data_IF_413447535527
#
_entry.id   IF_413447535527
#
_cell.length_a   1.000
_cell.length_b   1.000
_cell.length_c   1.000
_cell.angle_alpha   90.00
_cell.angle_beta   90.00
_cell.angle_gamma   90.00
#
_symmetry.space_group_name_H-M   'P 1'
#
loop_
_entity.id
_entity.type
_entity.pdbx_description
1 polymer ?
#
# COMPACT_ATOMS: atom_id res chain seq x y z
N UNK A 1 0.52 -15.59 -17.13
CA UNK A 1 0.08 -14.57 -15.95
C UNK A 1 0.89 -14.48 -15.02
N UNK A 2 1.22 -15.44 -14.53
CA UNK A 2 2.34 -15.46 -13.20
C UNK A 2 3.45 -15.35 -13.07
N UNK A 3 4.03 -14.41 -13.74
CA UNK A 3 5.15 -14.18 -13.93
C UNK A 3 5.14 -12.38 -13.59
N UNK A 4 4.58 -11.47 -14.10
CA UNK A 4 4.13 -10.36 -13.71
C UNK A 4 3.97 -9.89 -11.92
N UNK A 5 3.00 -11.47 -11.29
CA UNK A 5 2.82 -11.09 -9.93
C UNK A 5 4.09 -11.74 -9.23
N UNK A 6 4.91 -12.40 -9.21
CA UNK A 6 6.24 -12.60 -8.60
C UNK A 6 6.87 -11.26 -8.36
N UNK A 7 6.72 -10.77 -9.71
CA UNK A 7 7.87 -9.21 -9.51
C UNK A 7 7.24 -8.06 -8.45
N UNK A 8 5.97 -8.54 -8.13
CA UNK A 8 5.16 -7.15 -7.55
C UNK A 8 5.55 -7.69 -5.94
N UNK A 9 5.70 -9.05 -5.80
CA UNK A 9 6.24 -9.59 -4.02
C UNK A 9 7.60 -9.16 -3.58
N UNK A 10 8.55 -9.10 -4.96
CA UNK A 10 10.01 -8.45 -4.92
C UNK A 10 9.78 -6.68 -4.64
N UNK A 11 8.93 -6.50 -5.16
CA UNK A 11 8.84 -4.39 -5.21
C UNK A 11 8.90 -4.69 -3.52
N UNK A 12 7.56 -4.45 -3.18
CA UNK A 12 6.98 -4.17 -1.86
C UNK A 12 8.10 -4.78 -0.76
N UNK A 13 8.53 -6.27 -0.55
CA UNK A 13 9.90 -6.40 0.19
C UNK A 13 11.01 -5.95 0.12
N UNK A 14 11.54 -5.11 -1.52
CA UNK A 14 12.29 -4.13 -1.11
C UNK A 14 12.24 -2.91 -0.73
N UNK A 15 11.06 -2.70 -0.79
CA UNK A 15 10.21 -1.39 -0.36
C UNK A 15 10.82 -1.00 0.87
N UNK A 16 10.93 -2.15 1.88
CA UNK A 16 11.49 -2.19 3.23
C UNK A 16 12.99 -1.75 3.40
N UNK A 17 13.73 -2.05 2.57
CA UNK A 17 14.91 -2.96 2.74
C UNK A 17 15.45 -1.02 1.83
N UNK A 18 15.32 -0.60 1.05
CA UNK A 18 15.30 0.50 0.37
C UNK A 18 15.51 1.37 1.39
N UNK A 19 16.59 2.44 1.25
CA UNK A 19 17.16 3.72 1.81
C UNK A 19 16.52 4.92 1.11
N UNK A 20 16.14 4.66 0.27
CA UNK A 20 15.64 5.83 -0.86
C UNK A 20 13.89 5.06 -1.69
N UNK A 21 12.93 5.13 -1.28
CA UNK A 21 12.06 4.94 -1.26
C UNK A 21 11.25 5.76 -2.66
N UNK A 22 11.37 7.53 -2.72
CA UNK A 22 11.10 8.24 -3.58
C UNK A 22 11.83 7.52 -5.09
N UNK A 23 13.06 7.70 -4.99
CA UNK A 23 13.79 6.82 -6.33
C UNK A 23 13.28 5.55 -6.70
N UNK A 24 13.06 4.65 -5.82
CA UNK A 24 12.41 3.17 -6.16
C UNK A 24 11.07 3.72 -6.69
N UNK A 25 9.94 4.48 -6.46
CA UNK A 25 9.16 4.88 -7.08
C UNK A 25 9.38 5.37 -8.29
N UNK A 26 10.13 6.70 -8.69
CA UNK A 26 10.35 6.78 -9.91
C UNK A 26 10.36 6.04 -10.91
N UNK A 27 11.63 5.01 -10.60
CA UNK A 27 12.02 3.56 -11.76
C UNK A 27 10.58 2.93 -11.97
N UNK A 28 10.02 2.19 -11.22
CA UNK A 28 8.73 2.02 -11.31
C UNK A 28 8.05 2.55 -12.27
N UNK A 29 7.34 3.91 -11.88
CA UNK A 29 6.87 4.66 -12.50
C UNK A 29 7.32 4.79 -14.47
N UNK A 30 8.65 4.95 -14.69
CA UNK A 30 9.37 4.90 -15.63
C UNK A 30 9.35 3.40 -16.41
N UNK A 31 9.28 2.46 -15.57
CA UNK A 31 9.33 0.98 -16.14
C UNK A 31 8.03 0.42 -16.43
N UNK A 32 7.13 1.33 -16.32
CA UNK A 32 5.64 1.10 -16.10
C UNK A 32 5.18 0.00 -15.00
N UNK A 33 5.88 -0.04 -14.15
CA UNK A 33 5.44 -0.58 -13.04
C UNK A 33 4.92 -0.96 -11.99
N UNK A 34 4.93 0.40 -11.64
CA UNK A 34 3.88 1.21 -10.87
C UNK A 34 2.78 1.01 -11.16
N UNK A 35 2.02 -0.35 -10.87
CA UNK A 35 0.21 -0.63 -11.20
C UNK A 35 -0.58 0.19 -10.23
N UNK A 36 -1.95 -0.01 -9.88
CA UNK A 36 -2.38 0.58 -9.01
C UNK A 36 -2.98 -0.84 -7.39
N UNK A 37 -2.44 -1.51 -8.54
CA UNK A 37 -2.93 -2.87 -7.32
C UNK A 37 -1.59 -3.23 -6.40
N UNK A 38 -0.42 -2.81 -7.37
CA UNK A 38 0.88 -2.47 -6.53
C UNK A 38 0.75 -1.41 -5.28
N UNK A 39 0.18 -0.08 -5.54
CA UNK A 39 -0.06 0.59 -4.47
C UNK A 39 -0.79 0.34 -3.89
N UNK A 40 -2.11 -0.67 -3.89
CA UNK A 40 -2.89 -1.01 -2.77
C UNK A 40 -1.98 -1.86 -2.13
N UNK A 41 -1.52 -3.03 -2.57
CA UNK A 41 -0.96 -3.79 -1.63
C UNK A 41 0.20 -3.99 -0.49
N UNK A 42 1.05 -2.56 -1.29
CA UNK A 42 2.21 -1.74 -0.46
C UNK A 42 1.14 -1.44 0.77
N UNK A 43 0.15 -0.53 0.63
CA UNK A 43 -0.95 -0.26 1.65
C UNK A 43 -1.14 -1.23 2.60
N UNK A 44 -1.48 -2.22 1.86
CA UNK A 44 -1.95 -3.44 3.00
C UNK A 44 -1.28 -4.00 3.38
N UNK A 45 -0.04 -4.08 3.17
CA UNK A 45 1.64 -4.39 3.76
C UNK A 45 1.76 -3.34 5.23
N UNK A 46 1.32 -2.08 4.75
CA UNK A 46 1.63 -1.50 6.05
C UNK A 46 2.88 0.04 5.34
N UNK A 47 3.36 -0.36 3.74
CA UNK A 47 4.40 0.51 3.46
C UNK A 47 3.66 1.96 3.30
N UNK A 48 3.08 2.78 4.20
CA UNK A 48 2.67 3.87 3.84
C UNK A 48 3.71 4.88 3.42
N UNK A 49 5.42 4.90 3.50
CA UNK A 49 6.13 5.87 2.37
C UNK A 49 6.26 5.53 1.42
N UNK A 50 5.84 4.11 0.76
CA UNK A 50 5.62 3.93 -0.34
C UNK A 50 4.36 4.61 -1.42
N UNK A 51 3.28 4.12 -0.30
CA UNK A 51 2.03 4.63 -0.96
C UNK A 51 1.91 6.29 -1.05
N UNK A 52 2.85 7.50 -0.26
CA UNK A 52 2.41 8.23 -0.70
C UNK A 52 3.61 8.93 -1.52
N UNK A 53 4.67 8.51 -1.64
CA UNK A 53 5.46 8.46 -2.67
C UNK A 53 5.00 7.99 -4.25
N UNK A 54 4.21 6.67 -4.02
CA UNK A 54 3.52 6.30 -5.63
C UNK A 54 2.56 7.06 -5.60
N UNK A 55 1.84 7.67 -4.85
CA UNK A 55 0.39 8.84 -5.28
C UNK A 55 1.05 10.05 -5.77
N UNK A 56 2.22 10.79 -4.85
CA UNK A 56 2.19 11.77 -5.47
C UNK A 56 2.89 11.61 -6.60
N UNK A 57 4.33 10.84 -6.85
CA UNK A 57 4.90 10.48 -8.52
C UNK A 57 3.64 10.54 -9.64
N UNK A 58 2.02 9.73 -9.55
CA UNK A 58 1.17 9.33 -10.35
C UNK A 58 0.47 10.66 -10.59
N UNK A 59 0.13 11.40 -9.50
CA UNK A 59 -0.85 12.47 -9.73
C UNK A 59 0.16 13.86 -9.98
N UNK A 60 1.12 13.80 -9.62
CA UNK A 60 2.43 14.59 -9.76
C UNK A 60 1.80 16.08 -8.78
N UNK A 61 1.93 15.32 -7.84
CA UNK A 61 2.17 16.43 -6.95
C UNK A 61 3.36 16.30 -6.07
N UNK A 62 3.55 17.03 -5.10
CA UNK A 62 4.49 17.19 -3.66
C UNK A 62 4.16 15.77 -2.64
N UNK A 63 5.35 15.19 -2.53
CA UNK A 63 5.26 14.56 -1.43
C UNK A 63 4.86 14.19 0.06
N UNK A 64 4.81 15.82 0.71
CA UNK A 64 4.39 16.54 1.46
C UNK A 64 2.61 16.19 1.37
N UNK A 65 2.37 17.01 0.26
CA UNK A 65 1.16 16.87 -0.64
C UNK A 65 0.22 16.06 -0.16
N UNK A 66 1.14 14.74 -0.83
CA UNK A 66 0.56 13.69 -0.68
C UNK A 66 0.24 13.08 0.09
N UNK A 67 1.38 13.05 1.30
CA UNK A 67 1.21 12.37 2.61
C UNK A 67 0.31 13.06 3.89
N UNK A 68 -0.21 14.75 3.50
CA UNK A 68 -1.20 15.00 3.94
C UNK A 68 -2.91 14.76 3.49
N UNK A 69 -2.65 14.32 2.24
CA UNK A 69 -3.68 13.84 1.40
C UNK A 69 -4.48 12.24 2.19
N UNK A 70 -3.14 11.80 2.17
CA UNK A 70 -3.45 10.05 2.57
C UNK A 70 -3.69 10.14 4.05
N UNK A 71 -3.21 10.64 4.60
CA UNK A 71 -3.38 10.38 6.09
C UNK A 71 -4.51 11.75 6.86
N UNK A 72 -5.01 12.61 5.58
CA UNK A 72 -6.07 13.07 6.11
C UNK A 72 -7.52 12.76 6.87
N UNK A 73 -7.67 13.48 8.21
CA UNK A 73 -8.81 12.16 8.70
C UNK A 73 -10.26 12.67 8.12
N UNK A 74 -10.30 13.02 7.13
CA UNK A 74 -11.41 12.85 5.84
C UNK A 74 -10.99 11.77 4.86
N UNK A 75 -12.30 11.11 4.60
CA UNK A 75 -12.41 10.46 3.27
C UNK A 75 -11.57 11.26 1.88
N UNK A 76 -12.27 12.55 1.71
CA UNK A 76 -12.07 13.26 0.60
C UNK A 76 -10.68 13.86 0.30
N UNK A 77 -9.42 13.79 0.68
CA UNK A 77 -8.31 13.99 0.49
C UNK A 77 -7.79 12.90 -0.12
N UNK A 78 -7.97 10.99 0.28
CA UNK A 78 -7.51 10.23 -0.17
C UNK A 78 -8.11 9.89 -1.51
N UNK A 79 -9.91 10.01 -1.37
CA UNK A 79 -10.30 10.16 -2.53
C UNK A 79 -10.19 10.83 -3.53
N UNK A 80 -9.99 12.21 -3.48
CA UNK A 80 -9.53 12.98 -4.63
C UNK A 80 -8.29 12.50 -5.44
N UNK A 81 -7.48 12.05 -4.55
CA UNK A 81 -6.01 12.13 -5.05
C UNK A 81 -6.30 10.33 -5.51
N UNK A 82 -6.94 9.40 -5.22
CA UNK A 82 -7.37 8.02 -6.12
C UNK A 82 -8.16 8.29 -7.20
N UNK A 83 -9.38 9.55 -7.22
CA UNK A 83 -9.66 9.87 -8.77
C UNK A 83 -9.00 10.49 -9.69
N UNK A 84 -8.17 11.30 -9.59
CA UNK A 84 -7.36 11.66 -9.83
C UNK A 84 -5.83 10.63 -10.77
N UNK A 85 -5.39 10.00 -9.65
CA UNK A 85 -4.61 9.10 -10.22
C UNK A 85 -5.38 7.62 -11.27
N UNK A 86 -6.53 7.70 -11.31
CA UNK A 86 -7.52 6.91 -12.12
C UNK A 86 -7.39 5.56 -11.57
N UNK A 87 -7.64 5.40 -10.02
CA UNK A 87 -7.82 4.13 -9.20
C UNK A 87 -9.31 3.96 -8.82
N UNK A 88 -9.78 2.56 -9.53
CA UNK A 88 -10.88 1.79 -9.46
C UNK A 88 -11.52 2.24 -8.16
N UNK A 89 -13.22 2.35 -8.18
CA UNK A 89 -13.89 2.14 -6.43
C UNK A 89 -13.12 1.36 -5.71
N UNK A 90 -13.21 -0.16 -6.51
CA UNK A 90 -12.52 -1.33 -5.64
C UNK A 90 -11.30 -1.30 -4.97
N UNK A 91 -10.94 -0.76 -6.05
CA UNK A 91 -9.41 -1.07 -5.02
C UNK A 91 -8.81 0.46 -3.95
N UNK A 92 -10.29 1.70 -4.39
CA UNK A 92 -10.25 2.70 -3.49
C UNK A 92 -10.29 2.19 -2.19
N UNK A 93 -11.63 1.36 -2.01
CA UNK A 93 -11.94 0.94 -0.70
C UNK A 93 -10.99 -0.07 0.02
N UNK A 94 -10.43 -0.52 -0.70
CA UNK A 94 -9.39 -1.87 -0.05
C UNK A 94 -8.24 -0.72 0.62
N UNK A 95 -7.66 0.58 -0.28
CA UNK A 95 -6.53 1.00 0.34
C UNK A 95 -7.35 2.08 1.52
N UNK A 96 -8.83 2.61 1.54
CA UNK A 96 -8.92 3.48 2.18
C UNK A 96 -8.80 2.74 3.53
N UNK A 97 -9.53 1.63 3.88
CA UNK A 97 -9.42 0.57 4.66
C UNK A 97 -8.09 0.36 5.02
N UNK A 98 -7.23 0.09 4.29
CA UNK A 98 -5.65 -0.07 4.73
C UNK A 98 -4.92 0.70 5.66
N UNK A 99 -5.26 2.03 4.77
CA UNK A 99 -5.04 3.52 5.70
C UNK A 99 -5.39 3.63 7.15
N UNK A 100 -6.95 3.40 6.84
CA UNK A 100 -7.46 3.48 8.59
C UNK A 100 -6.42 2.80 9.61
N UNK A 101 -6.81 1.70 8.87
CA UNK A 101 -6.19 0.28 10.16
C UNK A 101 -4.77 0.58 10.08
N UNK A 102 -3.92 0.99 9.31
CA UNK A 102 -2.34 1.64 9.68
C UNK A 102 -2.41 2.89 10.84
N UNK A 103 -3.38 3.66 10.52
CA UNK A 103 -3.28 4.97 11.75
C UNK A 103 -4.08 4.26 12.69
N UNK A 104 -4.79 3.94 12.57
CA UNK A 104 -5.37 3.08 14.55
C UNK A 104 -4.28 2.12 14.75
N UNK A 105 -3.44 1.65 14.15
CA UNK A 105 -2.16 0.62 14.66
C UNK A 105 -1.04 2.05 15.18
N UNK A 106 -0.80 2.83 14.36
CA UNK A 106 0.20 3.67 14.60
C UNK A 106 0.03 4.33 15.80
N UNK A 107 -1.83 4.51 15.82
CA UNK A 107 -2.04 5.59 17.39
C UNK A 107 -2.17 4.55 18.51
N UNK A 108 -2.24 3.24 18.24
CA UNK A 108 -2.29 2.36 19.63
C UNK A 108 -0.74 2.35 20.00
N UNK A 109 -0.03 2.39 19.24
CA UNK A 109 1.34 3.13 19.57
C UNK A 109 2.58 1.84 20.58
N UNK A 110 2.09 0.82 19.95
CA UNK A 110 2.92 -0.53 20.74
C UNK A 110 4.53 -0.49 19.80
N UNK A 111 5.66 -0.39 20.37
CA UNK A 111 6.92 -1.22 19.80
C UNK A 111 6.93 -2.30 19.29
N UNK A 112 6.10 -2.41 17.73
CA UNK A 112 6.22 -3.53 17.01
C UNK A 112 7.84 -3.58 16.45
N UNK A 113 8.05 -4.50 16.30
CA UNK A 113 9.00 -4.51 15.29
C UNK A 113 8.47 -4.64 13.76
N UNK A 114 8.83 -4.36 12.65
CA UNK A 114 8.36 -4.32 11.43
C UNK A 114 7.89 -5.41 11.19
N UNK A 115 7.92 -6.31 10.94
CA UNK A 115 7.73 -7.48 10.90
C UNK A 115 6.43 -8.13 11.17
N UNK A 116 6.30 -7.66 12.98
CA UNK A 116 5.02 -7.95 13.79
C UNK A 116 4.14 -7.05 13.23
N UNK A 117 4.32 -5.43 12.98
CA UNK A 117 3.30 -4.49 12.30
C UNK A 117 3.22 -4.87 11.15
N UNK A 118 3.50 -5.63 10.12
CA UNK A 118 3.21 -6.22 8.45
C UNK A 118 2.50 -7.34 9.03
N UNK A 119 2.47 -8.10 10.08
CA UNK A 119 2.17 -9.54 10.24
C UNK A 119 0.45 -8.90 10.66
N UNK A 120 0.45 -7.92 11.40
CA UNK A 120 -0.98 -7.16 11.91
C UNK A 120 -1.88 -6.61 10.88
N UNK A 121 -1.29 -5.94 10.02
CA UNK A 121 -1.86 -5.06 8.86
C UNK A 121 -2.16 -6.33 8.18
N UNK A 122 -1.93 -7.04 8.15
CA UNK A 122 -2.28 -8.47 7.06
C UNK A 122 -3.59 -9.10 7.51
N UNK A 123 -3.38 -9.28 8.50
CA UNK A 123 -4.27 -9.75 9.71
C UNK A 123 -5.75 -9.15 9.54
N UNK A 124 -5.54 -7.86 10.33
CA UNK A 124 -6.65 -6.68 9.96
C UNK A 124 -7.57 -6.61 8.33
N UNK A 125 -5.92 -6.97 7.48
CA UNK A 125 -7.03 -6.34 6.29
C UNK A 125 -7.42 -7.85 5.68
N UNK A 126 -7.06 -8.45 5.86
CA UNK A 126 -7.96 -9.76 5.24
C UNK A 126 -9.09 -10.39 6.54
N UNK A 127 -8.87 -9.89 7.80
CA UNK A 127 -10.25 -10.06 8.59
C UNK A 127 -11.34 -8.65 7.91
N UNK A 128 -11.36 -7.93 7.37
CA UNK A 128 -12.33 -7.09 6.80
C UNK A 128 -13.14 -7.80 5.80
N UNK A 129 -14.58 -7.11 5.96
CA UNK A 129 -15.89 -7.67 5.28
C UNK A 129 -15.83 -7.06 4.06
N UNK A 130 -15.19 -7.28 3.01
CA UNK A 130 -14.95 -6.59 1.79
C UNK A 130 -14.46 -7.42 1.07
N UNK A 131 -15.25 -7.51 -0.41
CA UNK A 131 -14.95 -8.55 -1.25
C UNK A 131 -13.53 -8.07 -1.94
N UNK A 132 -12.38 -8.79 -1.75
CA UNK A 132 -11.23 -8.86 -2.62
C UNK A 132 -11.62 -9.93 -3.97
N UNK A 133 -10.63 -8.88 -4.64
CA UNK A 133 -9.91 -10.06 -5.97
C UNK A 133 -9.25 -10.92 -5.83
N UNK A 134 -9.41 -11.82 -6.54
CA UNK A 134 -8.68 -13.24 -5.82
C UNK A 134 -7.30 -13.25 -6.15
N UNK A 135 -6.52 -12.44 -7.05
CA UNK A 135 -5.27 -12.23 -7.13
C UNK A 135 -4.63 -11.30 -6.13
N UNK A 136 -5.64 -10.13 -5.96
CA UNK A 136 -5.35 -9.69 -4.25
C UNK A 136 -5.45 -10.34 -3.06
N UNK A 137 -5.88 -11.14 -2.61
CA UNK A 137 -6.62 -12.10 -1.84
C UNK A 137 -5.37 -13.16 -1.48
N UNK A 138 -4.97 -13.91 -2.59
CA UNK A 138 -4.11 -14.77 -2.54
C UNK A 138 -2.82 -14.52 -2.24
N UNK A 139 -2.48 -13.32 -3.26
CA UNK A 139 -0.96 -12.20 -2.50
C UNK A 139 -0.36 -12.05 -0.98
N UNK A 140 -1.86 -11.31 -0.78
CA UNK A 140 -2.13 -11.21 0.86
C UNK A 140 -1.88 -12.35 1.43
N UNK A 141 -2.22 -13.35 1.72
CA UNK A 141 -2.10 -14.32 2.04
C UNK A 141 -0.51 -15.03 1.84
N UNK A 142 -0.29 -15.32 0.80
CA UNK A 142 1.04 -15.83 0.25
C UNK A 142 2.20 -14.31 1.36
N UNK A 143 1.85 -13.07 1.58
CA UNK A 143 2.87 -12.46 1.82
C UNK A 143 2.34 -12.34 3.64
N UNK A 144 1.45 -13.12 4.10
CA UNK A 144 1.46 -13.35 5.45
C UNK A 144 2.25 -14.59 5.83
N UNK A 145 1.74 -15.66 5.02
CA UNK A 145 2.58 -16.66 5.57
C UNK A 145 4.12 -16.53 5.69
N UNK A 146 4.59 -16.03 4.36
CA UNK A 146 5.77 -15.18 4.74
C UNK A 146 6.51 -14.98 5.69
N UNK A 147 5.69 -14.05 6.06
CA UNK A 147 6.29 -12.89 7.43
C UNK A 147 6.01 -13.35 8.45
N UNK A 148 5.30 -14.20 8.91
CA UNK A 148 4.83 -15.17 10.16
C UNK A 148 5.99 -16.35 10.30
N UNK A 149 6.83 -17.02 9.15
CA UNK A 149 7.33 -17.98 9.40
C UNK A 149 8.86 -17.52 9.66
#
# INVERSE_FOLDING_TARGET
TRTRERASVDFISQSWVSRDIPRLVERLEREGRLTHCLIVRAACCGQMPFVESALATKAGIGQRKAALMVHDSGPFGLRALCKQVGIPDMQFRLLHAAVVIYRDMEQKGTYLSKSKFQTLMLERVLSLPITFDESDFEYLLEKLDRVAA
#
